data_IF_118412649612
#
_entry.id   IF_118412649612
#
_cell.length_a   1.000
_cell.length_b   1.000
_cell.length_c   1.000
_cell.angle_alpha   90.00
_cell.angle_beta   90.00
_cell.angle_gamma   90.00
#
_symmetry.space_group_name_H-M   'P 1'
#
loop_
_entity.id
_entity.type
_entity.pdbx_description
1 polymer ?
#
# COMPACT_ATOMS: atom_id res chain seq x y z
N UNK A 1 -17.07 4.02 -1.08
CA UNK A 1 -15.81 4.54 -0.91
C UNK A 1 -15.72 6.06 -0.40
N UNK A 2 -14.89 5.92 -0.22
CA UNK A 2 -14.40 7.63 1.08
C UNK A 2 -13.64 8.30 0.22
N UNK A 3 -14.09 10.03 0.18
CA UNK A 3 -13.10 10.59 -1.08
C UNK A 3 -11.53 10.68 -0.57
N UNK A 4 -10.89 10.59 -1.36
CA UNK A 4 -9.64 11.12 -1.61
C UNK A 4 -8.83 12.13 -1.04
N UNK A 5 -8.67 12.31 0.17
CA UNK A 5 -8.01 13.27 0.88
C UNK A 5 -6.82 13.28 0.21
N UNK A 6 -6.77 14.92 0.20
CA UNK A 6 -5.34 15.51 -0.30
C UNK A 6 -3.95 15.40 0.18
N UNK A 7 -2.45 14.87 0.14
CA UNK A 7 -1.53 14.68 0.52
C UNK A 7 -1.05 13.16 0.56
N UNK A 8 -2.16 12.30 0.26
CA UNK A 8 -2.54 10.75 0.67
C UNK A 8 -1.37 9.98 0.22
N UNK A 9 -0.15 10.37 -1.07
CA UNK A 9 0.91 9.94 -1.37
C UNK A 9 1.96 10.92 -1.25
N UNK A 10 1.69 11.97 -1.45
CA UNK A 10 2.93 13.16 -1.69
C UNK A 10 3.33 13.87 0.00
N UNK A 11 2.11 13.05 0.43
CA UNK A 11 2.45 13.49 2.47
C UNK A 11 2.66 11.99 2.94
N UNK A 12 2.85 11.05 2.56
CA UNK A 12 2.79 9.80 2.93
C UNK A 12 3.65 9.85 4.67
N UNK A 13 4.20 10.51 4.78
CA UNK A 13 4.93 9.69 6.17
C UNK A 13 3.64 10.62 7.21
N UNK A 14 3.20 11.43 6.94
CA UNK A 14 2.44 12.33 8.25
C UNK A 14 1.30 11.35 8.13
N UNK A 15 0.47 10.84 6.57
CA UNK A 15 -0.21 9.77 6.92
C UNK A 15 -0.07 8.49 7.50
N UNK A 16 1.09 8.03 7.31
CA UNK A 16 1.60 7.16 8.36
C UNK A 16 1.13 7.29 9.76
N UNK A 17 1.60 8.13 9.48
CA UNK A 17 2.01 8.62 11.58
C UNK A 17 0.37 8.52 11.84
N UNK A 18 -0.88 9.25 11.17
CA UNK A 18 -1.93 8.99 11.84
C UNK A 18 -2.36 7.81 11.51
N UNK A 19 -2.00 6.54 10.47
CA UNK A 19 -2.49 5.48 10.54
C UNK A 19 -1.73 4.84 11.74
N UNK A 20 -0.97 4.53 12.08
CA UNK A 20 -0.03 4.56 13.39
C UNK A 20 -0.98 4.79 14.40
N UNK A 21 -1.54 6.22 14.79
CA UNK A 21 -2.08 6.54 15.50
C UNK A 21 -3.39 6.26 16.32
N UNK A 22 -4.49 5.93 15.03
CA UNK A 22 -5.00 4.71 14.73
C UNK A 22 -5.14 3.36 15.31
N UNK A 23 -3.76 2.61 14.97
CA UNK A 23 -3.41 1.55 15.49
C UNK A 23 -2.98 1.12 17.42
N UNK A 24 -2.72 2.68 17.85
CA UNK A 24 -2.28 2.44 18.96
C UNK A 24 -3.77 2.92 19.71
N UNK A 25 -4.18 3.69 19.38
CA UNK A 25 -6.15 3.79 20.15
C UNK A 25 -6.76 2.25 20.30
N UNK A 26 -6.46 1.63 18.91
CA UNK A 26 -6.93 -0.29 19.37
C UNK A 26 -6.47 -0.68 19.94
N UNK A 27 -4.73 -0.47 19.94
CA UNK A 27 -3.83 -1.00 20.81
C UNK A 27 -4.70 -0.50 22.96
N UNK A 28 -4.45 0.67 22.55
CA UNK A 28 -5.34 1.31 24.10
C UNK A 28 -6.48 0.59 24.54
N UNK A 29 -7.64 0.65 23.72
CA UNK A 29 -8.70 -0.28 23.66
C UNK A 29 -8.39 -1.52 24.87
N UNK A 30 -7.67 -2.19 23.88
CA UNK A 30 -7.20 -3.95 24.40
C UNK A 30 -6.56 -3.98 25.64
N UNK A 31 -5.70 -3.08 25.96
CA UNK A 31 -4.70 -3.04 27.39
C UNK A 31 -5.20 -2.35 28.21
N UNK A 32 -6.63 -1.98 28.35
CA UNK A 32 -7.48 -1.61 29.06
C UNK A 32 -7.15 -0.36 29.68
N UNK A 33 -5.59 0.76 28.95
CA UNK A 33 -5.79 2.33 29.55
C UNK A 33 -6.44 2.85 28.89
N UNK A 34 -7.59 2.64 28.03
CA UNK A 34 -8.73 3.15 27.17
C UNK A 34 -9.76 3.34 28.87
N UNK A 35 -10.04 2.69 30.00
CA UNK A 35 -10.87 2.70 30.79
C UNK A 35 -10.63 3.67 31.49
N UNK A 36 -9.20 3.50 32.41
CA UNK A 36 -8.63 4.97 32.78
C UNK A 36 -8.98 6.35 32.57
N UNK A 37 -8.77 6.34 31.55
CA UNK A 37 -9.74 8.14 30.85
C UNK A 37 -10.81 8.58 31.42
N UNK A 38 -11.33 10.10 31.46
CA UNK A 38 -12.44 10.57 31.96
C UNK A 38 -13.35 10.06 30.25
N UNK A 39 -14.71 10.13 30.59
CA UNK A 39 -15.90 10.05 30.36
C UNK A 39 -16.10 11.22 28.93
N UNK A 40 -14.99 12.12 29.03
CA UNK A 40 -14.94 13.44 28.20
C UNK A 40 -13.97 12.87 27.22
N UNK A 41 -12.86 12.28 27.48
CA UNK A 41 -11.62 11.82 26.85
C UNK A 41 -12.22 10.66 25.92
N UNK A 42 -12.65 9.81 26.79
CA UNK A 42 -12.84 8.31 25.88
C UNK A 42 -13.93 9.14 24.99
N UNK A 43 -14.44 9.68 24.78
CA UNK A 43 -15.38 10.36 24.02
C UNK A 43 -15.23 10.83 22.27
N UNK A 44 -14.00 11.83 23.25
CA UNK A 44 -13.12 12.40 21.68
C UNK A 44 -11.87 11.85 21.27
N UNK A 45 -11.13 10.48 22.14
CA UNK A 45 -10.54 9.30 21.74
C UNK A 45 -11.69 8.21 20.24
N UNK A 46 -12.90 7.98 20.65
CA UNK A 46 -13.66 7.49 19.99
C UNK A 46 -14.28 8.33 18.69
N UNK A 47 -14.59 9.63 19.10
CA UNK A 47 -14.56 10.21 17.29
C UNK A 47 -12.98 10.23 16.29
N UNK A 48 -12.36 10.32 17.26
CA UNK A 48 -11.11 10.51 16.34
C UNK A 48 -11.08 9.37 15.70
N UNK A 49 -10.93 8.60 16.47
CA UNK A 49 -11.34 7.02 16.26
C UNK A 49 -11.68 7.04 15.12
N UNK A 50 -13.13 7.17 15.11
CA UNK A 50 -13.65 6.88 14.13
C UNK A 50 -14.02 7.69 12.34
N UNK A 51 -13.25 9.04 13.00
CA UNK A 51 -13.12 9.68 12.22
C UNK A 51 -11.73 9.13 10.92
N UNK A 52 -10.36 8.47 11.66
CA UNK A 52 -9.49 7.62 11.36
C UNK A 52 -9.97 6.77 10.03
N UNK A 53 -10.49 5.97 10.68
CA UNK A 53 -11.46 4.61 10.63
C UNK A 53 -12.11 5.28 8.99
N UNK A 54 -12.79 6.13 8.89
CA UNK A 54 -13.44 6.42 8.03
C UNK A 54 -12.78 7.16 6.61
N UNK A 55 -11.63 7.59 6.93
CA UNK A 55 -10.86 8.07 5.83
C UNK A 55 -9.37 7.29 5.23
N UNK A 56 -9.23 6.65 6.54
CA UNK A 56 -7.52 6.25 6.04
C UNK A 56 -7.71 4.90 6.74
N UNK A 57 -8.90 4.14 6.97
CA UNK A 57 -8.69 2.67 7.37
C UNK A 57 -8.60 1.86 6.17
N UNK A 58 -8.75 2.52 4.70
CA UNK A 58 -8.99 1.37 3.28
C UNK A 58 -7.13 1.14 3.32
N UNK A 59 -6.29 1.97 3.46
CA UNK A 59 -4.81 1.71 4.02
C UNK A 59 -4.02 1.69 5.31
N UNK A 60 -4.81 0.86 6.19
CA UNK A 60 -4.03 0.81 6.91
C UNK A 60 -2.90 -0.32 6.72
N UNK A 61 -3.33 -1.42 6.23
CA UNK A 61 -2.21 -2.12 5.81
C UNK A 61 -1.33 -1.66 4.84
N UNK A 62 -1.13 -0.62 4.27
CA UNK A 62 -0.04 0.34 3.71
C UNK A 62 0.82 0.38 4.33
N UNK A 63 2.26 -0.15 3.70
CA UNK A 63 3.98 -0.13 4.55
C UNK A 63 4.32 0.97 4.04
N UNK A 64 4.32 0.89 2.63
CA UNK A 64 5.05 1.77 1.77
C UNK A 64 4.05 2.36 0.37
N UNK A 65 4.72 3.31 -0.10
CA UNK A 65 4.23 3.77 -1.17
C UNK A 65 3.77 2.47 -2.85
N UNK A 66 2.78 2.81 -3.25
CA UNK A 66 2.47 1.55 -3.90
C UNK A 66 3.56 1.98 -5.25
N UNK A 67 2.74 1.05 -6.09
CA UNK A 67 4.17 0.77 -7.11
C UNK A 67 3.36 1.11 -8.57
N UNK A 68 1.91 0.99 -8.08
CA UNK A 68 1.27 1.05 -9.45
C UNK A 68 0.10 1.87 -8.77
N UNK A 69 -0.87 2.63 -9.21
CA UNK A 69 -2.72 3.10 -9.10
C UNK A 69 -3.47 2.55 -10.16
N UNK A 70 -4.73 1.89 -9.99
CA UNK A 70 -5.71 2.34 -10.61
C UNK A 70 -6.48 2.72 -10.39
N UNK A 71 -6.93 3.79 -11.15
CA UNK A 71 -7.89 5.03 -11.16
C UNK A 71 -8.90 4.47 -11.63
N UNK A 72 -10.54 4.37 -11.04
CA UNK A 72 -11.82 4.93 -11.63
C UNK A 72 -12.58 5.96 -11.35
N UNK A 73 -12.85 6.32 -13.04
CA UNK A 73 -13.02 8.23 -13.59
C UNK A 73 -11.82 9.08 -13.05
N UNK A 74 -11.13 9.45 -14.07
CA UNK A 74 -9.69 10.48 -14.04
C UNK A 74 -10.17 11.57 -13.60
N UNK A 75 -11.46 12.52 -14.29
CA UNK A 75 -12.21 13.46 -13.82
C UNK A 75 -12.75 13.73 -12.54
N UNK A 76 -13.08 12.48 -11.74
CA UNK A 76 -13.61 12.85 -10.15
C UNK A 76 -12.02 12.91 -9.51
N UNK A 77 -11.10 12.15 -9.72
CA UNK A 77 -9.80 11.67 -9.00
C UNK A 77 -8.72 12.48 -9.19
N UNK A 78 -9.16 13.21 -9.93
CA UNK A 78 -8.26 14.32 -10.57
C UNK A 78 -7.06 14.79 -9.02
N UNK A 79 -6.82 14.76 -8.37
CA UNK A 79 -5.86 14.92 -6.86
C UNK A 79 -5.12 13.52 -6.95
N UNK A 80 -5.69 12.34 -6.78
CA UNK A 80 -4.77 10.81 -7.06
C UNK A 80 -3.94 11.10 -8.34
N UNK A 81 -4.40 11.31 -9.50
CA UNK A 81 -3.58 11.10 -10.25
C UNK A 81 -2.35 12.58 -9.91
N UNK A 82 -2.52 13.75 -9.92
CA UNK A 82 -1.67 14.46 -10.03
C UNK A 82 -0.77 14.40 -8.78
N UNK A 83 -0.80 13.48 -7.55
CA UNK A 83 -0.38 13.07 -6.95
C UNK A 83 0.86 12.27 -7.48
N UNK A 84 -0.06 11.35 -8.19
CA UNK A 84 1.09 9.97 -8.19
C UNK A 84 2.02 10.13 -9.45
N UNK A 85 1.53 11.47 -10.14
CA UNK A 85 2.38 12.02 -11.40
C UNK A 85 3.47 12.11 -10.65
N UNK A 86 3.09 13.03 -10.01
CA UNK A 86 4.91 13.72 -8.77
C UNK A 86 5.20 12.99 -8.29
N UNK A 87 4.74 11.80 -7.75
CA UNK A 87 6.09 10.73 -7.51
C UNK A 87 6.55 9.90 -8.52
N UNK A 88 6.11 10.17 -9.82
CA UNK A 88 6.28 8.93 -11.26
C UNK A 88 5.69 7.78 -10.55
N UNK A 89 4.46 7.62 -10.33
CA UNK A 89 3.96 6.49 -9.65
C UNK A 89 2.90 6.32 -10.81
N UNK A 90 3.24 5.01 -11.40
CA UNK A 90 2.53 4.31 -13.16
C UNK A 90 1.02 4.11 -12.63
N UNK A 91 0.30 5.02 -13.44
CA UNK A 91 -1.08 5.14 -13.60
C UNK A 91 -1.62 4.01 -14.79
N UNK A 92 -2.46 3.28 -13.87
CA UNK A 92 -3.52 2.54 -14.69
C UNK A 92 -5.39 2.98 -14.77
N UNK A 93 -6.05 3.81 -15.60
CA UNK A 93 -7.25 3.71 -15.49
C UNK A 93 -8.44 3.63 -16.04
N UNK A 94 -9.69 3.48 -16.09
CA UNK A 94 -10.64 3.51 -16.32
C UNK A 94 -11.00 5.06 -17.08
N UNK A 95 -11.21 4.99 -18.59
CA UNK A 95 -10.97 6.76 -19.04
C UNK A 95 -12.82 6.59 -19.73
N UNK A 96 -13.58 7.55 -19.76
CA UNK A 96 -14.60 7.93 -20.17
C UNK A 96 -14.63 8.98 -21.50
N UNK A 97 -15.79 9.33 -22.22
CA UNK A 97 -15.34 10.13 -23.02
C UNK A 97 -15.27 11.74 -22.55
N UNK A 98 -15.43 11.61 -21.54
CA UNK A 98 -15.21 13.38 -20.63
C UNK A 98 -14.34 13.65 -20.17
N UNK A 99 -13.52 12.36 -20.70
CA UNK A 99 -11.91 12.79 -19.59
C UNK A 99 -10.60 12.67 -20.58
N UNK A 100 -9.77 13.12 -20.10
CA UNK A 100 -8.03 13.40 -20.71
C UNK A 100 -7.58 12.15 -20.73
N UNK A 101 -7.06 11.25 -21.81
CA UNK A 101 -6.55 10.08 -21.68
C UNK A 101 -4.90 10.57 -21.42
N UNK A 102 -4.32 11.84 -21.72
CA UNK A 102 -3.37 12.01 -22.08
C UNK A 102 -2.10 11.97 -20.34
N UNK A 103 -3.11 12.05 -19.34
CA UNK A 103 -2.93 11.90 -17.90
C UNK A 103 -2.24 10.87 -17.71
N UNK A 104 -2.58 9.67 -18.00
CA UNK A 104 -2.73 8.65 -17.29
C UNK A 104 -1.61 7.21 -18.52
N UNK A 105 -1.04 6.64 -17.65
CA UNK A 105 0.16 6.04 -19.02
C UNK A 105 -0.58 4.41 -19.32
N UNK A 106 -1.21 3.81 -18.47
CA UNK A 106 -2.21 2.90 -19.08
C UNK A 106 -3.76 3.00 -19.05
N UNK A 107 -4.30 3.53 -20.30
CA UNK A 107 -5.61 3.93 -20.95
C UNK A 107 -6.34 2.67 -20.72
N UNK A 108 -7.61 2.33 -20.46
CA UNK A 108 -8.61 1.48 -20.43
C UNK A 108 -9.92 2.26 -21.09
N UNK A 109 -10.43 2.19 -22.39
CA UNK A 109 -11.68 2.77 -22.85
C UNK A 109 -12.55 2.45 -22.14
N UNK A 110 -13.40 2.49 -20.92
CA UNK A 110 -14.61 1.92 -20.69
C UNK A 110 -15.59 3.19 -20.08
N UNK A 111 -16.59 2.58 -19.68
CA UNK A 111 -17.79 3.51 -19.00
C UNK A 111 -17.32 3.41 -17.77
N UNK A 112 -17.34 4.36 -16.82
CA UNK A 112 -16.72 4.60 -15.33
C UNK A 112 -18.05 4.78 -14.86
N UNK A 113 -19.09 5.07 -15.15
CA UNK A 113 -20.03 5.55 -14.29
C UNK A 113 -21.52 3.66 -13.95
N UNK A 114 -21.42 3.04 -14.70
CA UNK A 114 -21.91 1.99 -14.84
C UNK A 114 -21.10 1.11 -14.09
N UNK A 115 -21.75 1.07 -12.85
CA UNK A 115 -21.73 0.08 -12.27
C UNK A 115 -20.89 -1.75 -12.60
N UNK A 116 -21.90 -2.10 -13.57
CA UNK A 116 -21.68 -3.09 -14.13
C UNK A 116 -20.14 -3.45 -14.89
N UNK A 117 -19.85 -2.52 -15.82
CA UNK A 117 -18.77 -1.97 -16.72
C UNK A 117 -17.68 -2.06 -15.43
N UNK A 118 -17.03 -1.14 -14.33
CA UNK A 118 -17.01 -1.12 -13.68
C UNK A 118 -16.28 -2.49 -12.50
N UNK A 119 -17.59 -3.28 -12.52
CA UNK A 119 -17.46 -4.23 -12.01
C UNK A 119 -16.70 -5.46 -12.94
N UNK A 120 -16.91 -5.46 -14.28
CA UNK A 120 -16.43 -6.56 -15.04
C UNK A 120 -14.70 -6.54 -15.32
N UNK A 121 -14.64 -4.86 -15.26
CA UNK A 121 -13.13 -4.46 -15.59
C UNK A 121 -12.19 -5.01 -14.62
N UNK A 122 -12.71 -4.14 -13.17
CA UNK A 122 -11.97 -4.51 -11.72
C UNK A 122 -11.90 -5.96 -11.86
N UNK A 123 -13.02 -7.38 -12.03
CA UNK A 123 -12.45 -8.57 -12.18
C UNK A 123 -11.20 -9.22 -12.46
N UNK A 124 -11.63 -8.59 -14.38
CA UNK A 124 -10.13 -8.79 -14.93
C UNK A 124 -8.89 -8.68 -14.39
N UNK A 125 -8.77 -7.33 -13.76
CA UNK A 125 -7.70 -6.85 -13.01
C UNK A 125 -7.08 -7.42 -12.06
N UNK A 126 -8.23 -7.79 -11.07
CA UNK A 126 -7.97 -8.34 -9.74
C UNK A 126 -7.53 -9.82 -10.09
N UNK A 127 -8.02 -10.29 -10.97
CA UNK A 127 -7.76 -12.04 -11.98
C UNK A 127 -6.64 -12.02 -12.31
N UNK A 128 -5.92 -11.27 -13.04
CA UNK A 128 -4.32 -10.66 -13.30
C UNK A 128 -3.61 -10.50 -12.34
N UNK A 129 -4.05 -9.90 -11.44
CA UNK A 129 -3.28 -9.38 -9.92
C UNK A 129 -3.09 -10.62 -9.22
N UNK A 130 -3.58 -11.42 -8.93
CA UNK A 130 -3.97 -12.53 -8.41
C UNK A 130 -2.81 -13.60 -8.91
N UNK A 131 -2.73 -13.60 -10.41
CA UNK A 131 -2.14 -14.92 -11.37
C UNK A 131 -0.59 -13.93 -11.06
N UNK A 132 -0.44 -12.80 -11.28
CA UNK A 132 1.08 -12.24 -11.19
C UNK A 132 1.42 -12.55 -9.37
N UNK A 133 0.87 -12.72 -8.99
CA UNK A 133 0.80 -12.79 -7.23
C UNK A 133 1.36 -14.56 -7.07
N UNK A 134 1.10 -15.28 -7.98
CA UNK A 134 1.03 -16.55 -7.68
C UNK A 134 1.93 -17.46 -8.33
N UNK A 135 3.03 -16.68 -9.69
CA UNK A 135 3.71 -16.84 -10.14
C UNK A 135 4.91 -16.56 -9.75
N UNK A 136 4.88 -15.03 -8.97
CA UNK A 136 5.79 -14.53 -8.51
C UNK A 136 6.36 -15.15 -7.09
N UNK A 137 5.04 -16.39 -6.60
CA UNK A 137 5.16 -16.75 -5.27
C UNK A 137 5.78 -18.38 -5.90
N UNK A 138 5.45 -18.65 -6.93
CA UNK A 138 5.74 -20.08 -7.86
C UNK A 138 7.31 -19.80 -8.10
N UNK A 139 8.03 -18.90 -8.85
CA UNK A 139 9.41 -18.49 -8.90
C UNK A 139 9.94 -18.70 -7.82
N UNK A 140 9.40 -17.77 -6.74
CA UNK A 140 10.55 -17.80 -5.32
C UNK A 140 10.89 -18.96 -4.73
N UNK A 141 9.54 -19.93 -5.02
CA UNK A 141 9.94 -20.89 -4.12
C UNK A 141 10.26 -22.33 -5.42
N UNK A 142 10.59 -22.01 -6.51
CA UNK A 142 11.42 -22.68 -7.57
C UNK A 142 13.03 -22.21 -6.87
N UNK A 143 13.07 -21.10 -7.02
CA UNK A 143 14.40 -20.81 -6.50
C UNK A 143 15.05 -20.84 -5.36
N UNK A 144 14.03 -21.60 -4.18
CA UNK A 144 14.37 -22.03 -3.00
C UNK A 144 15.14 -23.33 -3.22
N UNK A 145 14.41 -23.65 -4.02
CA UNK A 145 14.53 -25.33 -4.51
C UNK A 145 15.77 -25.30 -5.25
N UNK A 146 16.37 -24.57 -6.08
CA UNK A 146 17.52 -24.75 -6.36
C UNK A 146 18.28 -23.91 -6.15
N UNK A 147 18.97 -23.83 -4.74
CA UNK A 147 20.06 -23.39 -4.42
C UNK A 147 20.83 -24.96 -3.90
N UNK A 148 22.09 -24.88 -4.73
CA UNK A 148 22.62 -25.89 -4.14
C UNK A 148 23.37 -25.46 -3.16
N UNK A 149 23.38 -26.65 -1.80
CA UNK A 149 24.24 -26.39 -0.77
C UNK A 149 25.19 -26.60 -1.13
N UNK A 150 26.29 -25.29 -1.61
CA UNK A 150 27.25 -25.35 -1.45
C UNK A 150 28.13 -24.45 -0.04
N UNK A 151 28.61 -25.80 0.31
CA UNK A 151 29.40 -25.11 1.31
C UNK A 151 29.96 -23.91 1.61
N UNK A 152 29.07 -23.44 3.05
CA UNK A 152 29.86 -22.74 3.70
C UNK A 152 30.60 -22.90 5.03
N UNK A 153 31.18 -23.73 4.64
CA UNK A 153 32.13 -24.60 5.50
C UNK A 153 33.67 -24.16 5.44
N UNK A 154 34.11 -22.94 4.61
CA UNK A 154 35.48 -22.94 4.71
C UNK A 154 35.93 -21.18 4.39
N UNK A 155 34.95 -20.89 4.75
CA UNK A 155 35.57 -19.20 5.02
C UNK A 155 35.71 -18.35 6.65
N UNK A 156 35.62 -19.38 6.97
CA UNK A 156 35.79 -19.50 8.72
C UNK A 156 37.02 -19.80 9.35
N UNK A 157 38.38 -20.11 8.08
CA UNK A 157 39.57 -20.86 8.64
C UNK A 157 40.64 -19.74 8.08
N UNK A 158 40.31 -18.67 7.62
CA UNK A 158 41.18 -17.87 7.01
C UNK A 158 41.51 -16.79 7.55
N UNK A 159 40.06 -15.91 8.53
CA UNK A 159 40.21 -15.00 9.01
C UNK A 159 40.81 -14.90 10.30
N UNK A 160 41.15 -16.23 11.25
CA UNK A 160 41.77 -16.35 12.31
C UNK A 160 43.51 -16.66 13.00
N UNK A 161 43.72 -16.89 11.22
CA UNK A 161 45.56 -16.99 11.60
C UNK A 161 46.29 -15.42 10.46
N UNK A 162 45.45 -14.61 10.37
CA UNK A 162 46.25 -13.22 10.11
C UNK A 162 46.10 -12.11 11.07
N UNK A 163 45.71 -12.37 12.14
CA UNK A 163 45.46 -11.32 13.57
C UNK A 163 46.47 -12.03 14.38
N UNK A 164 47.45 -13.07 14.45
CA UNK A 164 48.69 -13.22 15.17
C UNK A 164 49.74 -13.38 14.67
N UNK A 165 50.06 -12.33 13.84
CA UNK A 165 51.33 -12.32 13.02
C UNK A 165 51.75 -11.01 12.98
N UNK A 166 51.04 -9.96 12.91
CA UNK A 166 51.59 -8.48 13.80
C UNK A 166 51.35 -8.22 15.00
N UNK A 167 52.79 -8.50 15.46
CA UNK A 167 53.11 -7.32 16.20
C UNK A 167 53.49 -5.86 16.40
#
# INVERSE_FOLDING_TARGET
TERWPGGMLTNFVTIRKAVKKMATIDRMKKDGTFDSLSKKERLQVDRQRAKLEKNLGSISDMTRLPAALFVVDIKREHIAIAEAQKLNIPIFAMVDTNSDPRQVDYVIPANDEASKSINKILTYVTDAIAGGLAERKAEKDATKEDAPKADKKSASKKKAVATEEEE
#
